data_IF_557918112472
#
_entry.id   IF_557918112472
#
_cell.length_a   1.000
_cell.length_b   1.000
_cell.length_c   1.000
_cell.angle_alpha   90.00
_cell.angle_beta   90.00
_cell.angle_gamma   90.00
#
_symmetry.space_group_name_H-M   'P 1'
#
loop_
_entity.id
_entity.type
_entity.pdbx_description
1 polymer ?
#
# COMPACT_ATOMS: atom_id res chain seq x y z
N UNK A 1 14.43 13.36 -16.14
CA UNK A 1 14.78 11.95 -16.79
C UNK A 1 15.92 11.23 -15.72
N UNK A 2 16.90 11.26 -15.56
CA UNK A 2 18.03 10.30 -14.43
C UNK A 2 17.35 10.77 -13.05
N UNK A 3 17.21 12.14 -12.80
CA UNK A 3 16.57 12.09 -11.29
C UNK A 3 15.01 11.73 -11.16
N UNK A 4 14.45 11.58 -12.12
CA UNK A 4 12.60 10.62 -12.11
C UNK A 4 12.94 9.26 -11.91
N UNK A 5 14.28 8.77 -13.05
CA UNK A 5 14.48 7.36 -12.48
C UNK A 5 15.38 6.75 -11.42
N UNK A 6 16.02 7.95 -10.58
CA UNK A 6 16.52 7.66 -9.44
C UNK A 6 15.47 7.53 -8.18
N UNK A 7 14.79 8.42 -8.16
CA UNK A 7 13.65 8.24 -7.40
C UNK A 7 12.84 7.37 -7.70
N UNK A 8 12.49 7.07 -9.21
CA UNK A 8 11.73 5.79 -9.14
C UNK A 8 12.37 4.46 -8.40
N UNK A 9 13.45 3.84 -8.56
CA UNK A 9 14.56 3.06 -8.06
C UNK A 9 14.35 3.26 -6.39
N UNK A 10 14.49 4.32 -6.11
CA UNK A 10 14.79 4.39 -4.49
C UNK A 10 13.09 4.28 -3.79
N UNK A 11 11.73 4.41 -4.60
CA UNK A 11 10.61 4.16 -4.30
C UNK A 11 10.28 2.65 -4.66
N UNK A 12 10.81 2.16 -5.35
CA UNK A 12 10.95 0.90 -5.72
C UNK A 12 11.72 -0.11 -4.36
N UNK A 13 12.71 0.37 -4.10
CA UNK A 13 13.61 -0.48 -2.69
C UNK A 13 13.16 0.32 -1.64
N UNK A 14 12.25 0.93 -1.43
CA UNK A 14 11.73 1.24 0.11
C UNK A 14 10.34 0.48 -0.37
N UNK A 15 9.72 -0.32 -1.40
CA UNK A 15 8.94 -0.96 -1.06
C UNK A 15 8.86 -2.46 -0.63
N UNK A 16 10.39 -2.66 -1.68
CA UNK A 16 11.03 -3.88 -1.54
C UNK A 16 10.95 -4.25 -0.12
N UNK A 17 11.75 -3.66 0.63
CA UNK A 17 13.02 -3.71 1.93
C UNK A 17 11.85 -3.30 3.11
N UNK A 18 10.42 -2.23 2.72
CA UNK A 18 10.07 -1.58 4.14
C UNK A 18 9.56 -2.86 5.32
N UNK A 19 9.06 -4.10 4.87
CA UNK A 19 8.79 -4.73 6.28
C UNK A 19 10.24 -5.98 6.26
N UNK A 20 11.12 -5.60 5.38
CA UNK A 20 12.70 -6.68 5.44
C UNK A 20 13.74 -5.53 7.08
N UNK A 21 13.51 -4.82 6.47
CA UNK A 21 14.81 -3.52 7.39
C UNK A 21 14.25 -2.38 7.61
N UNK A 22 14.97 -2.17 8.59
CA UNK A 22 14.89 -0.31 9.30
C UNK A 22 15.61 0.09 7.79
N UNK A 23 14.91 1.04 7.18
CA UNK A 23 15.28 2.05 6.13
C UNK A 23 15.23 3.16 6.99
N UNK A 24 16.72 3.33 6.38
CA UNK A 24 17.49 4.51 7.02
C UNK A 24 17.61 5.82 5.94
N UNK A 25 18.07 7.19 5.95
CA UNK A 25 18.33 7.56 5.18
C UNK A 25 19.69 7.43 4.31
N UNK A 26 20.64 6.62 5.27
CA UNK A 26 22.03 6.70 4.81
C UNK A 26 22.24 5.07 3.71
N UNK A 27 20.97 4.49 4.16
CA UNK A 27 21.02 3.52 3.25
C UNK A 27 20.73 3.90 1.60
N UNK A 28 19.47 4.56 1.40
CA UNK A 28 19.14 5.97 0.40
C UNK A 28 20.11 6.57 -0.13
N UNK A 29 21.18 6.86 0.67
CA UNK A 29 22.24 7.33 -0.26
C UNK A 29 23.12 6.69 -0.79
N UNK A 30 23.39 5.45 -0.32
CA UNK A 30 23.90 4.20 -0.58
C UNK A 30 23.64 3.64 -2.06
N UNK A 31 22.25 3.80 -2.29
CA UNK A 31 21.36 2.96 -3.25
C UNK A 31 21.52 4.23 -4.41
N UNK A 32 21.62 5.32 -4.01
CA UNK A 32 21.48 6.38 -4.94
C UNK A 32 22.29 6.88 -5.40
N UNK A 33 23.82 6.88 -4.90
CA UNK A 33 24.95 7.42 -4.73
C UNK A 33 25.02 8.91 -4.89
N UNK A 34 24.07 9.74 -4.27
CA UNK A 34 23.73 11.01 -4.26
C UNK A 34 23.93 11.41 -2.53
N UNK A 35 24.11 12.38 -2.28
CA UNK A 35 24.25 13.12 -1.02
C UNK A 35 23.37 13.81 -0.73
N UNK A 36 23.26 13.10 1.12
CA UNK A 36 21.70 13.28 1.84
C UNK A 36 21.28 14.58 1.45
N UNK A 37 22.23 15.46 1.32
CA UNK A 37 21.10 16.78 1.19
C UNK A 37 20.31 16.93 -0.13
N UNK A 38 21.77 16.17 -0.99
CA UNK A 38 20.41 16.32 -2.17
C UNK A 38 19.40 15.28 -2.45
N UNK A 39 19.77 14.55 -1.88
CA UNK A 39 18.62 13.09 -2.11
C UNK A 39 17.07 13.78 -1.45
N UNK A 40 17.45 14.15 -0.26
CA UNK A 40 16.66 15.11 0.27
C UNK A 40 15.40 16.25 -0.19
N UNK A 41 16.03 16.58 -0.87
CA UNK A 41 16.00 17.73 -1.21
C UNK A 41 14.98 17.37 -2.76
N UNK A 42 15.63 16.82 -3.76
CA UNK A 42 15.07 16.07 -4.79
C UNK A 42 13.84 14.84 -4.82
N UNK A 43 13.45 14.20 -2.99
CA UNK A 43 12.73 13.41 -3.14
C UNK A 43 11.14 14.51 -2.31
N UNK A 44 11.84 15.62 -1.68
CA UNK A 44 10.83 15.98 -1.16
C UNK A 44 9.86 17.14 -2.40
N UNK A 45 10.76 17.34 -3.54
CA UNK A 45 10.53 18.30 -4.98
C UNK A 45 9.35 17.43 -5.68
N UNK A 46 9.95 16.17 -5.75
CA UNK A 46 8.92 15.24 -6.42
C UNK A 46 7.98 14.36 -5.93
N UNK A 47 8.30 13.82 -4.67
CA UNK A 47 7.06 13.26 -4.12
C UNK A 47 6.33 14.16 -3.13
N UNK A 48 6.40 15.38 -3.03
CA UNK A 48 6.24 16.85 -1.92
C UNK A 48 6.05 16.08 -0.52
N UNK A 49 6.73 15.37 0.04
CA UNK A 49 7.49 15.03 1.54
C UNK A 49 8.41 14.68 1.24
N UNK A 50 9.08 15.09 2.98
CA UNK A 50 10.72 14.45 3.72
C UNK A 50 10.10 12.35 3.25
N UNK A 51 11.39 12.01 3.05
CA UNK A 51 11.09 10.77 2.49
C UNK A 51 11.07 9.97 3.98
N UNK A 52 11.61 10.48 5.13
CA UNK A 52 11.52 9.82 6.44
C UNK A 52 9.91 9.86 6.54
N UNK A 53 9.15 10.80 6.32
CA UNK A 53 7.86 10.71 6.37
C UNK A 53 6.74 9.85 5.68
N UNK A 54 7.18 9.93 4.34
CA UNK A 54 7.19 9.15 3.42
C UNK A 54 6.91 7.48 3.78
N UNK A 55 8.20 7.35 3.97
CA UNK A 55 8.81 5.67 4.70
C UNK A 55 7.57 5.60 6.33
N UNK A 56 7.37 6.37 6.93
CA UNK A 56 6.44 6.42 7.85
C UNK A 56 5.50 5.98 7.54
N UNK A 57 4.39 6.69 6.53
CA UNK A 57 3.15 7.05 6.03
C UNK A 57 2.98 5.24 5.49
N UNK A 58 4.08 5.04 4.77
CA UNK A 58 3.73 3.51 3.93
C UNK A 58 3.95 2.48 4.79
N UNK A 59 4.76 2.61 5.84
CA UNK A 59 4.34 1.35 7.12
C UNK A 59 2.97 1.69 7.87
N UNK A 60 2.43 2.81 7.77
CA UNK A 60 1.15 2.77 8.87
C UNK A 60 0.41 1.89 7.64
N UNK A 61 0.35 2.22 6.15
CA UNK A 61 -0.75 1.83 5.56
C UNK A 61 -0.89 0.38 5.38
N UNK A 62 0.49 -0.01 5.63
CA UNK A 62 0.94 -1.44 5.32
C UNK A 62 0.10 -2.02 6.76
N UNK A 63 0.65 -1.08 7.98
CA UNK A 63 -0.24 -1.59 9.39
C UNK A 63 -1.71 -2.06 8.72
N UNK A 64 -2.36 -0.72 8.55
CA UNK A 64 -4.03 -0.93 8.12
C UNK A 64 -4.36 -1.88 7.70
N UNK A 65 -3.44 -2.40 6.65
CA UNK A 65 -3.89 -3.68 5.47
C UNK A 65 -3.95 -4.50 6.32
N UNK A 66 -2.45 -4.99 7.53
CA UNK A 66 -2.61 -6.15 8.02
C UNK A 66 -3.75 -6.19 9.26
N UNK A 67 -4.13 -4.86 9.55
CA UNK A 67 -5.06 -5.07 10.35
C UNK A 67 -6.28 -5.25 10.02
N UNK A 68 -6.68 -4.62 9.33
CA UNK A 68 -7.86 -5.11 8.29
C UNK A 68 -8.17 -6.64 8.03
N UNK A 69 -7.28 -6.92 7.02
CA UNK A 69 -7.42 -8.50 6.15
C UNK A 69 -6.54 -9.88 6.58
N UNK A 70 -5.87 -9.39 7.86
CA UNK A 70 -5.49 -10.69 9.07
C UNK A 70 -6.11 -10.47 10.19
N UNK A 71 -5.78 -11.68 10.79
CA UNK A 71 -5.90 -11.97 12.34
C UNK A 71 -4.40 -11.87 13.43
N UNK A 72 -3.59 -11.38 12.68
CA UNK A 72 -1.95 -10.91 13.09
C UNK A 72 -2.14 -10.54 14.46
N UNK A 73 -1.23 -10.58 15.43
CA UNK A 73 -1.41 -9.83 16.49
C UNK A 73 -0.63 -8.58 16.47
N UNK A 74 -0.99 -7.49 17.23
CA UNK A 74 -0.38 -6.15 17.35
C UNK A 74 1.50 -6.22 17.05
N UNK A 75 1.72 -7.01 17.84
CA UNK A 75 3.25 -7.41 18.31
C UNK A 75 4.05 -7.81 16.50
N UNK A 76 2.99 -8.53 16.31
CA UNK A 76 4.16 -9.13 15.04
C UNK A 76 3.24 -8.27 14.19
N UNK A 77 2.77 -7.36 13.75
CA UNK A 77 2.67 -6.54 12.67
C UNK A 77 3.62 -5.04 13.37
N UNK A 78 3.78 -4.90 14.18
CA UNK A 78 4.95 -4.31 14.85
C UNK A 78 6.28 -4.60 14.58
N UNK A 79 6.76 -5.82 14.45
CA UNK A 79 7.93 -6.48 14.16
C UNK A 79 8.30 -6.62 12.64
N UNK A 80 7.01 -7.06 11.93
CA UNK A 80 7.12 -7.11 10.46
C UNK A 80 7.29 -5.83 9.77
N UNK A 81 7.05 -4.54 10.15
CA UNK A 81 7.58 -3.03 9.87
C UNK A 81 8.51 -2.59 10.61
N UNK A 82 9.28 -3.85 10.89
CA UNK A 82 10.45 -3.00 11.76
C UNK A 82 10.43 -1.66 12.54
N UNK A 83 9.58 -2.00 13.92
CA UNK A 83 9.45 -0.83 14.41
C UNK A 83 9.99 -1.44 16.22
N UNK A 84 10.74 -0.95 16.86
CA UNK A 84 11.29 -1.27 17.80
C UNK A 84 10.94 -2.00 19.03
N UNK A 85 9.33 -1.44 19.31
CA UNK A 85 8.53 -2.02 20.24
C UNK A 85 6.53 -1.86 19.84
N UNK A 86 6.16 -2.41 20.46
CA UNK A 86 5.15 -2.30 19.65
C UNK A 86 4.07 -1.20 20.65
N UNK A 87 4.58 -0.32 21.82
CA UNK A 87 4.63 0.74 22.34
C UNK A 87 4.30 1.78 21.59
N UNK A 88 5.58 2.23 20.35
CA UNK A 88 5.94 2.75 19.85
C UNK A 88 5.00 2.48 18.32
N UNK A 89 5.32 1.82 18.09
CA UNK A 89 4.26 1.38 16.66
C UNK A 89 2.85 1.99 17.29
N UNK A 90 2.19 1.47 18.58
CA UNK A 90 1.02 1.50 18.35
C UNK A 90 0.76 3.22 18.94
N UNK A 91 1.54 4.35 19.24
CA UNK A 91 1.47 5.88 19.63
C UNK A 91 1.39 6.23 17.92
N UNK A 92 2.28 5.49 17.13
CA UNK A 92 2.41 6.34 15.54
C UNK A 92 1.19 6.02 15.08
N UNK A 93 0.95 4.58 14.88
CA UNK A 93 -0.26 4.02 14.31
C UNK A 93 -1.64 5.42 15.08
N UNK A 94 -1.74 5.56 16.08
CA UNK A 94 -2.85 6.28 16.53
C UNK A 94 -2.56 7.91 16.32
N UNK A 95 -0.98 8.42 16.13
CA UNK A 95 -0.97 9.92 16.11
C UNK A 95 -1.32 9.77 14.22
N UNK A 96 -0.96 8.91 12.93
CA UNK A 96 -1.61 8.81 11.80
C UNK A 96 -2.96 8.77 11.48
N UNK A 97 -2.97 7.50 12.44
CA UNK A 97 -4.75 7.23 12.04
C UNK A 97 -6.03 7.69 12.68
N UNK A 98 -5.37 8.34 13.82
CA UNK A 98 -7.01 8.50 14.66
C UNK A 98 -7.65 7.60 16.03
N UNK A 99 -7.08 6.30 15.54
CA UNK A 99 -7.29 5.19 16.36
C UNK A 99 -5.54 4.10 16.39
N UNK A 100 -6.33 3.71 17.86
CA UNK A 100 -5.30 2.60 18.57
C UNK A 100 -5.28 1.45 17.39
N UNK A 101 -4.07 1.01 17.13
CA UNK A 101 -4.29 -0.70 16.32
C UNK A 101 -5.72 -1.40 16.15
N UNK A 102 -6.07 -1.69 17.57
CA UNK A 102 -7.05 -2.85 18.44
C UNK A 102 -8.27 -1.75 17.69
N UNK A 103 -9.06 -0.41 18.28
CA UNK A 103 -9.54 0.22 17.41
C UNK A 103 -9.96 0.27 15.89
N UNK A 104 -8.86 0.49 15.28
CA UNK A 104 -8.57 0.11 13.84
C UNK A 104 -9.49 -1.25 13.57
N UNK A 105 -8.87 -2.14 13.83
CA UNK A 105 -9.10 -3.50 13.54
C UNK A 105 -10.92 -3.90 13.64
N UNK A 106 -11.16 -3.36 15.15
CA UNK A 106 -12.77 -3.34 15.36
C UNK A 106 -13.43 -2.35 14.58
N UNK A 107 -13.03 -1.34 13.54
CA UNK A 107 -13.99 -0.47 13.34
C UNK A 107 -14.70 -1.22 11.67
N UNK A 108 -15.85 -0.95 11.22
CA UNK A 108 -16.47 -1.78 10.19
C UNK A 108 -15.92 -1.21 8.94
N UNK A 109 -15.38 0.28 9.06
CA UNK A 109 -15.34 1.08 7.90
C UNK A 109 -13.70 1.42 7.81
N UNK A 110 -13.24 1.49 6.59
CA UNK A 110 -12.34 1.62 6.18
C UNK A 110 -12.18 2.89 6.52
N UNK A 111 -10.52 4.20 7.23
CA UNK A 111 -10.17 4.78 6.88
C UNK A 111 -9.03 5.09 6.49
N UNK A 112 -9.19 5.68 5.13
CA UNK A 112 -8.19 5.81 3.82
C UNK A 112 -7.74 7.42 4.23
N UNK A 113 -8.42 8.62 5.63
CA UNK A 113 -7.87 9.42 5.39
C UNK A 113 -6.42 10.24 5.12
N UNK A 114 -5.16 9.32 6.14
CA UNK A 114 -4.06 9.19 5.97
C UNK A 114 -3.06 8.09 5.46
N UNK A 115 -4.45 7.57 4.28
CA UNK A 115 -2.80 6.45 4.04
C UNK A 115 -2.29 6.84 2.40
N UNK A 116 -1.09 6.43 2.40
CA UNK A 116 -0.18 6.56 1.23
C UNK A 116 0.01 5.40 0.56
N UNK A 117 -0.99 5.67 -0.77
CA UNK A 117 -0.44 4.71 -1.93
C UNK A 117 0.86 4.72 -2.25
N UNK A 118 1.78 3.41 -2.82
CA UNK A 118 2.72 3.47 -3.56
C UNK A 118 2.13 4.27 -4.54
N UNK A 119 3.76 5.27 -4.70
CA UNK A 119 4.02 6.44 -5.36
C UNK A 119 4.60 6.09 -7.07
N UNK A 120 3.94 5.84 -8.17
CA UNK A 120 4.74 5.45 -9.56
C UNK A 120 4.61 6.81 -9.77
N UNK A 121 6.23 7.57 -10.38
CA UNK A 121 6.22 8.95 -11.36
C UNK A 121 5.76 9.04 -12.61
N UNK A 122 5.46 8.07 -13.30
CA UNK A 122 5.61 7.35 -14.25
C UNK A 122 3.99 7.09 -14.80
N UNK A 123 2.85 7.30 -14.19
CA UNK A 123 1.85 6.78 -14.21
C UNK A 123 1.13 8.36 -13.25
N UNK A 124 0.86 9.08 -14.85
CA UNK A 124 -0.82 9.70 -14.09
C UNK A 124 -1.93 9.25 -14.21
N UNK A 125 -2.44 8.66 -12.91
CA UNK A 125 -3.51 7.95 -12.85
C UNK A 125 -4.58 9.43 -13.10
N UNK A 126 -5.67 8.57 -14.06
CA UNK A 126 -7.12 9.31 -14.13
C UNK A 126 -7.30 9.80 -12.75
N UNK A 127 -7.86 11.36 -12.99
CA UNK A 127 -8.65 11.69 -11.65
C UNK A 127 -9.70 10.72 -11.40
N UNK A 128 -10.25 10.11 -10.09
CA UNK A 128 -11.51 9.64 -9.66
C UNK A 128 -12.58 10.35 -10.50
N UNK A 129 -13.59 10.18 -10.79
CA UNK A 129 -14.80 10.91 -11.04
C UNK A 129 -16.05 10.22 -10.57
N UNK A 130 -16.90 10.80 -9.66
CA UNK A 130 -17.96 10.27 -9.12
C UNK A 130 -19.03 9.91 -10.12
N UNK A 131 -19.30 9.25 -10.12
CA UNK A 131 -20.35 8.65 -11.13
C UNK A 131 -21.61 8.32 -10.40
N UNK A 132 -22.75 8.68 -10.22
CA UNK A 132 -24.15 8.24 -9.82
C UNK A 132 -25.10 7.10 -10.92
N UNK A 133 -24.69 5.92 -10.05
CA UNK A 133 -25.58 4.84 -10.78
C UNK A 133 -26.70 4.93 -10.82
N UNK A 134 -27.62 5.28 -11.60
CA UNK A 134 -29.08 4.92 -11.02
C UNK A 134 -29.52 3.45 -10.66
N UNK A 135 -30.59 3.41 -10.43
CA UNK A 135 -30.69 1.83 -10.29
C UNK A 135 -30.88 0.52 -11.41
N UNK A 136 -29.68 0.54 -11.61
CA UNK A 136 -29.19 -0.81 -12.51
C UNK A 136 -28.70 -1.76 -11.95
N UNK A 137 -29.41 -3.40 -12.29
CA UNK A 137 -29.02 -4.57 -12.27
C UNK A 137 -28.25 -4.92 -13.45
N UNK A 138 -27.00 -5.12 -12.37
CA UNK A 138 -25.88 -6.01 -13.15
C UNK A 138 -25.83 -7.47 -13.09
N UNK A 139 -25.22 -7.82 -14.26
CA UNK A 139 -25.27 -9.66 -14.12
C UNK A 139 -24.05 -9.38 -13.83
N UNK A 140 -23.11 -10.60 -13.83
CA UNK A 140 -21.61 -11.18 -13.77
C UNK A 140 -21.53 -12.11 -13.04
N UNK A 141 -19.94 -12.79 -13.11
CA UNK A 141 -19.36 -13.97 -13.04
C UNK A 141 -18.85 -13.96 -11.90
N UNK A 142 -19.07 -14.30 -10.43
CA UNK A 142 -18.04 -14.46 -9.19
C UNK A 142 -16.83 -15.36 -9.87
N UNK A 143 -15.92 -14.50 -9.79
CA UNK A 143 -14.43 -15.34 -9.56
C UNK A 143 -13.79 -15.17 -8.24
N UNK A 144 -13.48 -16.69 -7.92
CA UNK A 144 -12.39 -16.64 -6.49
C UNK A 144 -10.95 -16.19 -7.23
N UNK A 145 -10.34 -16.09 -6.32
CA UNK A 145 -8.55 -15.78 -6.32
C UNK A 145 -7.78 -15.81 -5.03
N UNK A 146 -6.95 -16.50 -4.69
CA UNK A 146 -5.75 -16.14 -3.62
C UNK A 146 -4.61 -15.46 -3.89
N UNK A 147 -4.43 -14.41 -3.02
CA UNK A 147 -3.37 -13.72 -3.25
C UNK A 147 -2.71 -13.26 -1.80
N UNK A 148 -1.14 -12.85 -1.35
CA UNK A 148 -0.61 -12.73 -0.72
C UNK A 148 -0.96 -11.26 -0.03
N UNK A 149 -0.86 -11.22 1.29
CA UNK A 149 -0.87 -9.84 2.10
C UNK A 149 -0.03 -9.44 2.56
N UNK A 150 0.01 -7.90 3.01
CA UNK A 150 -0.29 -7.04 2.39
C UNK A 150 0.38 -7.07 0.43
N UNK A 151 -0.09 -6.88 -0.25
CA UNK A 151 -0.29 -6.75 -1.79
C UNK A 151 1.07 -5.48 -2.04
N UNK A 152 2.31 -6.09 -2.71
CA UNK A 152 3.35 -5.74 -2.86
C UNK A 152 3.30 -4.75 -3.76
N UNK A 153 2.43 -3.51 -4.10
CA UNK A 153 2.50 -2.52 -5.19
C UNK A 153 2.70 -2.83 -6.77
N UNK A 154 3.11 -3.71 -7.20
CA UNK A 154 2.77 -4.23 -8.72
C UNK A 154 1.10 -4.76 -8.52
N UNK A 155 0.41 -4.21 -9.59
CA UNK A 155 -1.16 -4.36 -9.72
C UNK A 155 -1.25 -6.05 -9.97
N UNK A 156 -2.37 -6.29 -9.20
CA UNK A 156 -2.21 -7.86 -8.82
C UNK A 156 -2.19 -8.28 -9.96
N UNK A 157 -1.16 -9.17 -10.65
CA UNK A 157 -1.05 -9.64 -12.10
C UNK A 157 -1.99 -10.70 -12.37
N UNK A 158 -2.97 -11.48 -11.00
CA UNK A 158 -3.36 -12.31 -11.42
C UNK A 158 -4.84 -11.68 -11.33
N UNK A 159 -5.21 -10.55 -10.85
CA UNK A 159 -6.49 -9.95 -10.92
C UNK A 159 -6.80 -9.36 -12.87
N UNK A 160 -5.51 -8.90 -13.12
CA UNK A 160 -5.78 -8.09 -14.38
C UNK A 160 -5.40 -9.69 -15.42
N UNK A 161 -4.87 -10.79 -15.21
CA UNK A 161 -4.76 -11.61 -16.25
C UNK A 161 -6.22 -12.22 -15.99
N UNK A 162 -7.15 -12.27 -15.13
CA UNK A 162 -8.13 -12.89 -14.88
C UNK A 162 -9.45 -11.87 -15.83
N UNK A 163 -9.73 -10.38 -15.51
CA UNK A 163 -10.09 -9.69 -16.36
C UNK A 163 -9.84 -9.45 -17.41
N UNK A 164 -8.51 -9.59 -18.11
CA UNK A 164 -8.20 -10.10 -19.53
C UNK A 164 -9.05 -11.07 -20.26
N UNK A 165 -8.71 -12.08 -19.50
CA UNK A 165 -9.65 -13.35 -20.31
C UNK A 165 -10.75 -12.95 -20.61
N UNK A 166 -11.74 -12.19 -19.05
CA UNK A 166 -13.32 -12.33 -19.13
C UNK A 166 -13.85 -10.86 -20.31
N UNK A 167 -12.87 -10.10 -20.98
CA UNK A 167 -13.02 -8.82 -21.83
C UNK A 167 -13.21 -9.49 -22.95
N UNK A 168 -14.30 -9.22 -23.47
CA UNK A 168 -14.47 -9.68 -25.11
C UNK A 168 -13.91 -8.29 -25.44
N UNK A 169 -13.72 -8.76 -26.87
CA UNK A 169 -12.95 -7.68 -28.04
C UNK A 169 -13.92 -6.46 -28.01
N UNK A 170 -15.14 -6.54 -27.75
CA UNK A 170 -16.47 -5.75 -28.09
C UNK A 170 -17.30 -4.99 -26.96
N UNK A 171 -16.71 -4.69 -25.25
CA UNK A 171 -17.34 -4.52 -24.71
C UNK A 171 -17.05 -2.70 -24.34
N UNK A 172 -17.98 -2.26 -24.39
CA UNK A 172 -17.96 -0.42 -23.80
C UNK A 172 -17.71 0.07 -22.96
N UNK A 173 -18.05 -0.83 -21.47
CA UNK A 173 -18.24 -0.45 -20.24
C UNK A 173 -17.58 -1.96 -19.32
N UNK A 174 -16.66 -2.30 -18.18
CA UNK A 174 -16.49 -3.31 -17.44
C UNK A 174 -17.15 -2.59 -15.80
N UNK A 175 -17.76 -3.34 -15.30
CA UNK A 175 -17.50 -2.67 -14.05
C UNK A 175 -17.28 -4.34 -12.97
N UNK A 176 -16.19 -3.48 -12.39
CA UNK A 176 -15.22 -4.90 -10.86
C UNK A 176 -16.06 -4.19 -10.13
N UNK A 177 -16.70 -5.02 -9.01
CA UNK A 177 -16.35 -5.07 -7.56
C UNK A 177 -16.08 -6.23 -7.04
N UNK A 178 -14.98 -5.37 -6.08
CA UNK A 178 -14.55 -6.18 -5.10
C UNK A 178 -14.28 -6.70 -3.70
N UNK A 179 -14.89 -8.00 -3.40
CA UNK A 179 -15.20 -8.03 -1.90
C UNK A 179 -13.78 -9.17 -1.29
N UNK A 180 -13.01 -8.34 -0.36
CA UNK A 180 -11.90 -9.55 0.51
C UNK A 180 -12.65 -10.35 1.43
N UNK A 181 -12.39 -11.54 1.35
CA UNK A 181 -12.95 -12.45 2.18
C UNK A 181 -11.29 -13.07 2.79
N UNK A 182 -11.65 -12.85 4.18
CA UNK A 182 -10.24 -13.51 4.88
C UNK A 182 -10.21 -14.67 5.18
N UNK A 183 -9.21 -15.11 4.20
CA UNK A 183 -9.08 -17.13 4.14
C UNK A 183 -8.56 -17.51 5.73
N UNK A 184 -8.68 -18.58 6.03
CA UNK A 184 -8.48 -19.32 7.42
C UNK A 184 -7.11 -19.71 7.33
N UNK A 185 -6.32 -20.02 6.29
CA UNK A 185 -4.55 -20.12 6.18
C UNK A 185 -3.89 -18.79 6.29
N UNK A 186 -4.27 -17.87 6.50
CA UNK A 186 -3.28 -16.50 6.99
C UNK A 186 -3.66 -16.34 8.73
N UNK A 187 -3.59 -17.80 9.17
CA UNK A 187 -2.98 -17.89 10.54
C UNK A 187 -1.51 -18.38 10.02
N UNK A 188 -1.28 -19.49 9.62
CA UNK A 188 0.00 -20.77 9.56
C UNK A 188 1.60 -20.64 8.50
N UNK A 189 1.17 -19.25 7.78
CA UNK A 189 2.43 -18.93 7.02
C UNK A 189 3.05 -17.94 7.80
N UNK A 190 4.47 -18.35 8.95
CA UNK A 190 4.92 -17.64 9.37
C UNK A 190 6.51 -18.47 8.61
#
# INVERSE_FOLDING_TARGET
>A
MINEMTITSILSYIEENIEITSINIDTLVQHSGYSRRYLQLLFKKMIGLPVGKYIQRRRITRAATYLRLTSLPVSIISDKLCYDSQQTFSREFKKNSGYTPFQYRKNKLWMFKYQTGCRNIKTSFPIPELCFLQKKSFFGSLIKYKEKIPYTGSSSNKKWDIVKTLLPHSLSSLFISNNIIQGKEAKNEF
#
